data_IF_834418962015
#
_entry.id   IF_834418962015
#
_cell.length_a   1.000
_cell.length_b   1.000
_cell.length_c   1.000
_cell.angle_alpha   90.00
_cell.angle_beta   90.00
_cell.angle_gamma   90.00
#
_symmetry.space_group_name_H-M   'P 1'
#
loop_
_entity.id
_entity.type
_entity.pdbx_description
1 polymer ?
#
# COMPACT_ATOMS: atom_id res chain seq x y z
N UNK A 1 -2.38 -10.69 -64.42
CA UNK A 1 -3.24 -11.27 -64.12
C UNK A 1 -3.03 -12.82 -63.92
N UNK A 2 -2.66 -12.33 -61.88
CA UNK A 2 -3.87 -12.94 -61.48
C UNK A 2 -3.96 -14.81 -61.64
N UNK A 3 -2.85 -15.07 -60.26
CA UNK A 3 -3.72 -15.28 -59.00
C UNK A 3 -4.08 -16.53 -58.94
N UNK A 4 -3.61 -18.02 -58.51
CA UNK A 4 -4.51 -18.89 -57.60
C UNK A 4 -3.88 -19.23 -56.41
N UNK A 5 -4.65 -19.26 -55.37
CA UNK A 5 -4.36 -19.32 -53.95
C UNK A 5 -3.63 -20.48 -53.37
N UNK A 6 -3.36 -20.56 -52.68
CA UNK A 6 -2.53 -21.56 -51.57
C UNK A 6 -3.46 -20.81 -50.26
N UNK A 7 -4.23 -21.20 -49.73
CA UNK A 7 -4.82 -21.40 -48.27
C UNK A 7 -3.65 -21.91 -47.31
N UNK A 8 -2.92 -20.47 -46.66
CA UNK A 8 -2.26 -21.00 -45.38
C UNK A 8 -3.39 -20.53 -44.24
N UNK A 9 -3.70 -21.67 -43.80
CA UNK A 9 -4.12 -21.35 -42.13
C UNK A 9 -3.52 -20.75 -41.46
N UNK A 10 -3.14 -19.82 -41.35
CA UNK A 10 -2.49 -19.11 -39.88
C UNK A 10 -3.52 -18.85 -38.40
N UNK A 11 -3.02 -20.35 -37.89
CA UNK A 11 -3.62 -20.41 -36.57
C UNK A 11 -3.44 -18.98 -35.93
N UNK A 12 -4.00 -18.54 -35.47
CA UNK A 12 -4.13 -17.14 -34.64
C UNK A 12 -3.90 -17.68 -33.05
N UNK A 13 -2.86 -18.23 -32.89
CA UNK A 13 -1.88 -18.44 -31.53
C UNK A 13 -2.09 -16.87 -31.29
N UNK A 14 -2.94 -16.30 -30.70
CA UNK A 14 -2.81 -15.13 -29.96
C UNK A 14 -1.97 -15.43 -28.67
N UNK A 15 -0.51 -15.15 -28.31
CA UNK A 15 -0.39 -15.47 -27.13
C UNK A 15 -1.12 -14.49 -26.21
N UNK A 16 -1.36 -15.39 -24.94
CA UNK A 16 -1.77 -14.81 -23.72
C UNK A 16 -1.38 -14.01 -23.25
N UNK A 17 -1.17 -12.67 -23.37
CA UNK A 17 -0.42 -11.58 -22.65
C UNK A 17 -1.10 -11.48 -21.05
N UNK A 18 -0.22 -11.54 -20.44
CA UNK A 18 -0.58 -11.95 -18.87
C UNK A 18 -1.14 -10.47 -17.86
N UNK A 19 -0.82 -9.39 -18.73
CA UNK A 19 -1.26 -8.45 -18.02
C UNK A 19 -2.84 -7.93 -18.77
N UNK A 20 -3.33 -8.22 -19.91
CA UNK A 20 -4.00 -7.68 -20.84
C UNK A 20 -5.64 -8.47 -20.41
N UNK A 21 -5.63 -9.69 -20.61
CA UNK A 21 -6.37 -11.12 -20.35
C UNK A 21 -6.51 -10.28 -18.72
N UNK A 22 -6.25 -9.77 -18.15
CA UNK A 22 -7.50 -9.77 -16.76
C UNK A 22 -8.91 -10.34 -17.10
N UNK A 23 -9.38 -11.29 -17.01
CA UNK A 23 -10.45 -11.34 -17.31
C UNK A 23 -11.14 -10.41 -16.67
N UNK A 24 -12.15 -9.34 -17.20
CA UNK A 24 -13.69 -8.58 -17.24
C UNK A 24 -14.43 -9.02 -15.99
N UNK A 25 -13.93 -8.91 -14.62
CA UNK A 25 -14.09 -9.63 -13.55
C UNK A 25 -15.66 -9.38 -13.50
N UNK A 26 -15.87 -10.82 -13.40
CA UNK A 26 -17.32 -11.19 -13.18
C UNK A 26 -18.14 -10.58 -12.26
N UNK A 27 -19.01 -9.90 -12.54
CA UNK A 27 -19.85 -9.40 -11.18
C UNK A 27 -20.32 -10.22 -9.64
N UNK A 28 -19.25 -10.50 -9.42
CA UNK A 28 -19.84 -11.15 -8.17
C UNK A 28 -18.67 -12.51 -7.75
N UNK A 29 -17.39 -12.29 -7.07
CA UNK A 29 -16.47 -12.98 -6.30
C UNK A 29 -15.03 -12.77 -6.38
N UNK A 30 -14.56 -11.84 -6.35
CA UNK A 30 -13.50 -11.44 -5.68
C UNK A 30 -13.46 -10.74 -4.51
N UNK A 31 -13.07 -11.03 -3.33
CA UNK A 31 -12.72 -11.47 -1.90
C UNK A 31 -11.91 -10.37 -1.79
N UNK A 32 -11.54 -9.14 -2.35
CA UNK A 32 -10.37 -7.77 -2.24
C UNK A 32 -11.56 -6.93 -1.45
N UNK A 33 -11.72 -7.30 -0.36
CA UNK A 33 -12.74 -6.21 0.70
C UNK A 33 -11.24 -5.66 1.62
N UNK A 34 -10.47 -4.79 1.48
CA UNK A 34 -9.82 -3.88 2.50
C UNK A 34 -10.27 -4.15 3.50
N UNK A 35 -9.41 -4.39 5.03
CA UNK A 35 -9.98 -5.22 6.34
C UNK A 35 -11.27 -4.02 6.93
N UNK A 36 -12.00 -4.57 6.74
CA UNK A 36 -13.47 -4.21 7.24
C UNK A 36 -13.09 -3.16 8.57
N UNK A 37 -12.24 -3.80 9.31
CA UNK A 37 -12.15 -3.29 10.41
C UNK A 37 -11.18 -2.09 10.49
N UNK A 38 -10.56 -1.86 9.82
CA UNK A 38 -9.57 -1.18 9.08
C UNK A 38 -10.27 0.02 8.75
N UNK A 39 -10.94 -0.04 7.62
CA UNK A 39 -11.82 1.02 6.69
C UNK A 39 -12.82 1.68 8.03
N UNK A 40 -13.44 0.84 8.46
CA UNK A 40 -14.48 1.09 9.67
C UNK A 40 -13.95 2.27 11.02
N UNK A 41 -12.30 1.76 11.30
CA UNK A 41 -11.47 2.63 12.29
C UNK A 41 -11.59 4.31 11.68
N UNK A 42 -11.06 4.06 10.22
CA UNK A 42 -10.88 5.29 9.32
C UNK A 42 -12.05 5.76 9.50
N UNK A 43 -13.15 5.72 8.87
CA UNK A 43 -14.56 5.83 8.74
C UNK A 43 -15.02 6.80 10.33
N UNK A 44 -14.84 6.15 11.33
CA UNK A 44 -15.19 6.57 12.77
C UNK A 44 -13.94 7.76 13.41
N UNK A 45 -13.01 7.64 12.99
CA UNK A 45 -11.85 8.91 13.36
C UNK A 45 -12.11 9.97 12.45
N UNK A 46 -12.54 10.00 11.16
CA UNK A 46 -12.90 11.02 10.12
C UNK A 46 -14.18 11.44 10.80
N UNK A 47 -15.40 11.00 10.54
CA UNK A 47 -16.43 11.50 11.31
C UNK A 47 -16.88 11.76 12.70
N UNK A 48 -15.74 11.53 13.54
CA UNK A 48 -15.66 12.10 15.17
C UNK A 48 -15.28 13.08 15.30
N UNK A 49 -14.12 14.13 13.82
CA UNK A 49 -13.35 15.03 13.77
C UNK A 49 -14.28 15.83 13.81
N UNK A 50 -13.99 16.99 14.20
CA UNK A 50 -15.07 18.19 14.62
C UNK A 50 -15.16 19.00 13.09
N UNK A 51 -14.17 18.93 11.88
CA UNK A 51 -14.40 19.99 11.08
C UNK A 51 -15.31 19.23 10.09
N UNK A 52 -15.99 18.22 9.85
CA UNK A 52 -16.75 17.69 8.94
C UNK A 52 -18.44 18.06 10.03
N UNK A 53 -18.39 18.23 10.71
CA UNK A 53 -19.53 18.67 11.57
C UNK A 53 -19.95 20.15 11.08
N UNK A 54 -19.10 20.89 10.77
CA UNK A 54 -19.02 22.40 10.05
C UNK A 54 -19.89 22.68 8.59
N UNK A 55 -20.42 22.09 8.20
CA UNK A 55 -21.22 22.46 7.42
C UNK A 55 -22.43 21.81 6.70
N UNK A 56 -23.95 21.87 7.50
CA UNK A 56 -25.31 21.68 6.82
C UNK A 56 -26.29 22.21 7.94
N UNK A 57 -26.96 23.06 7.17
CA UNK A 57 -28.13 23.95 8.26
C UNK A 57 -29.03 22.70 8.80
N UNK A 58 -28.14 22.16 9.71
CA UNK A 58 -29.83 21.45 10.40
C UNK A 58 -30.56 22.67 11.26
N UNK A 59 -31.48 22.68 11.03
CA UNK A 59 -32.85 22.83 11.47
C UNK A 59 -32.61 22.86 13.21
N UNK A 60 -32.62 24.50 13.67
CA UNK A 60 -32.42 23.93 15.08
C UNK A 60 -34.11 23.76 15.91
N UNK A 61 -33.93 22.47 16.42
CA UNK A 61 -34.95 22.09 17.64
C UNK A 61 -33.89 22.23 18.58
N UNK A 62 -34.68 23.53 19.34
CA UNK A 62 -34.20 23.93 20.27
C UNK A 62 -34.71 22.69 21.63
N UNK A 63 -33.44 22.00 22.26
CA UNK A 63 -33.98 21.05 23.35
C UNK A 63 -32.45 21.19 23.89
N UNK A 64 -32.98 21.94 25.03
CA UNK A 64 -31.39 22.33 25.74
C UNK A 64 -30.93 21.36 26.65
N UNK A 65 -29.20 20.31 26.57
CA UNK A 65 -28.55 19.57 27.21
C UNK A 65 -27.24 19.14 27.49
N UNK A 66 -26.70 19.83 27.98
CA UNK A 66 -25.54 19.39 27.78
C UNK A 66 -24.48 19.40 27.04
N UNK A 67 -22.99 19.88 27.46
CA UNK A 67 -22.08 19.64 26.58
C UNK A 67 -21.36 18.29 26.66
N UNK A 68 -22.43 17.30 25.74
CA UNK A 68 -21.99 16.35 25.91
C UNK A 68 -21.61 15.45 24.39
N UNK A 69 -20.37 15.40 23.77
CA UNK A 69 -19.93 15.61 22.57
C UNK A 69 -21.02 14.47 21.33
N UNK A 70 -21.69 14.92 20.91
CA UNK A 70 -22.52 14.57 19.89
C UNK A 70 -21.87 13.81 18.86
N UNK A 71 -21.41 12.13 19.22
CA UNK A 71 -21.05 11.78 18.19
C UNK A 71 -22.19 11.30 17.54
N UNK A 72 -21.93 11.76 16.13
CA UNK A 72 -22.66 11.49 14.74
C UNK A 72 -22.59 9.86 14.49
N UNK A 73 -24.14 9.46 14.64
CA UNK A 73 -24.16 7.85 14.56
C UNK A 73 -24.82 7.60 13.10
N UNK A 74 -24.01 6.61 12.08
CA UNK A 74 -24.21 6.37 10.85
C UNK A 74 -25.16 5.49 10.99
N UNK A 75 -26.02 5.19 9.37
CA UNK A 75 -26.61 3.86 9.72
C UNK A 75 -25.46 2.89 9.31
N UNK A 76 -26.02 1.85 9.43
CA UNK A 76 -24.87 0.43 9.08
C UNK A 76 -24.64 0.08 7.40
N UNK A 77 -25.94 0.33 6.50
CA UNK A 77 -25.83 0.15 5.05
C UNK A 77 -25.21 1.17 4.58
N UNK A 78 -25.26 2.90 5.18
CA UNK A 78 -24.10 4.15 4.89
C UNK A 78 -22.76 3.68 5.24
N UNK A 79 -22.07 2.99 6.11
CA UNK A 79 -20.84 2.42 6.13
C UNK A 79 -20.89 1.21 5.31
N UNK A 80 -21.25 0.45 5.18
CA UNK A 80 -20.93 -0.52 4.20
C UNK A 80 -21.04 -0.05 2.95
N UNK A 81 -22.08 0.64 2.74
CA UNK A 81 -21.93 1.44 1.08
C UNK A 81 -20.10 2.34 1.11
N UNK A 82 -19.78 3.31 2.11
CA UNK A 82 -18.40 3.87 1.80
C UNK A 82 -17.60 2.80 1.80
N UNK A 83 -17.33 1.52 2.48
CA UNK A 83 -16.34 0.39 2.16
C UNK A 83 -16.53 -0.20 1.14
N UNK A 84 -17.73 0.06 -0.27
CA UNK A 84 -17.40 -0.47 -1.40
C UNK A 84 -17.10 0.67 -1.80
N UNK A 85 -17.96 1.77 -2.15
CA UNK A 85 -16.86 3.05 -2.50
C UNK A 85 -15.30 2.92 -2.44
N UNK A 86 -14.55 2.50 -1.10
CA UNK A 86 -13.27 2.52 -1.14
C UNK A 86 -12.63 1.54 -2.08
N UNK A 87 -13.50 0.28 -2.12
CA UNK A 87 -12.71 -0.84 -2.42
C UNK A 87 -12.70 0.00 -4.49
N UNK A 88 -14.13 0.11 -5.18
CA UNK A 88 -14.46 1.14 -6.28
C UNK A 88 -13.23 2.08 -6.49
N UNK A 89 -12.97 2.75 -5.45
CA UNK A 89 -12.02 4.07 -5.60
C UNK A 89 -10.64 3.81 -6.00
N UNK A 90 -10.30 2.34 -5.70
CA UNK A 90 -8.78 1.69 -5.59
C UNK A 90 -8.77 1.43 -7.49
N UNK A 91 -10.04 0.37 -7.48
CA UNK A 91 -10.28 -0.02 -9.27
C UNK A 91 -10.41 1.22 -10.23
N UNK A 92 -11.09 1.94 -9.98
CA UNK A 92 -11.14 3.14 -10.61
C UNK A 92 -9.75 3.80 -11.38
N UNK A 93 -8.78 4.56 -9.57
CA UNK A 93 -7.75 5.29 -9.67
C UNK A 93 -6.44 4.27 -10.49
N UNK A 94 -6.42 2.43 -10.47
CA UNK A 94 -5.66 1.99 -10.86
C UNK A 94 -6.21 1.65 -12.30
N UNK A 95 -7.03 2.33 -12.68
CA UNK A 95 -7.44 1.55 -14.25
C UNK A 95 -6.69 2.87 -14.83
N UNK A 96 -7.27 4.34 -14.62
CA UNK A 96 -6.88 5.37 -14.87
C UNK A 96 -5.05 5.40 -14.85
N UNK A 97 -4.18 5.35 -13.97
CA UNK A 97 -3.14 4.81 -13.88
C UNK A 97 -2.48 3.73 -14.81
N UNK A 98 -3.29 2.89 -14.79
CA UNK A 98 -3.03 2.17 -15.80
C UNK A 98 -3.00 2.31 -17.67
N UNK A 99 -4.31 3.23 -17.73
CA UNK A 99 -4.10 3.83 -19.78
C UNK A 99 -3.09 4.66 -19.49
N UNK A 100 -2.40 5.51 -18.27
CA UNK A 100 -1.41 6.41 -18.26
C UNK A 100 0.06 5.81 -18.56
N UNK A 101 0.18 4.80 -17.69
CA UNK A 101 1.10 3.86 -17.93
C UNK A 101 1.10 3.31 -19.65
N UNK A 102 0.48 2.92 -20.16
CA UNK A 102 0.27 1.87 -21.12
C UNK A 102 0.28 3.55 -22.22
N UNK A 103 -0.17 4.45 -22.11
CA UNK A 103 0.24 5.62 -23.12
C UNK A 103 1.26 6.34 -23.46
N UNK A 104 2.52 5.90 -22.03
CA UNK A 104 3.67 5.96 -22.34
C UNK A 104 4.70 5.03 -22.63
N UNK A 105 4.05 4.06 -23.12
CA UNK A 105 4.33 2.76 -23.64
C UNK A 105 5.44 2.38 -22.38
N UNK A 106 4.95 2.14 -21.09
CA UNK A 106 5.90 1.41 -19.90
C UNK A 106 4.53 0.45 -19.60
N UNK A 107 5.20 -0.47 -19.18
CA UNK A 107 4.92 -1.52 -18.84
C UNK A 107 4.77 -2.04 -17.20
N UNK A 108 5.26 -0.65 -16.22
CA UNK A 108 4.98 -0.97 -14.85
C UNK A 108 4.46 0.25 -14.57
N UNK A 109 3.62 0.37 -13.52
CA UNK A 109 2.81 1.53 -12.95
C UNK A 109 3.89 2.10 -11.95
N UNK A 110 4.32 3.57 -12.21
CA UNK A 110 5.09 4.31 -11.27
C UNK A 110 4.32 5.16 -10.58
N UNK A 111 4.99 5.63 -9.65
CA UNK A 111 3.79 6.70 -8.64
C UNK A 111 3.94 7.99 -9.24
N UNK A 112 4.49 8.07 -10.85
CA UNK A 112 3.93 9.25 -11.37
C UNK A 112 2.92 8.98 -12.28
N UNK A 113 2.45 7.90 -12.35
CA UNK A 113 1.02 7.31 -13.55
C UNK A 113 0.14 7.49 -12.35
N UNK A 114 0.37 7.56 -10.88
CA UNK A 114 -0.42 7.60 -9.98
C UNK A 114 -0.52 9.13 -9.93
N UNK A 115 0.29 9.73 -10.05
CA UNK A 115 0.13 11.12 -9.56
C UNK A 115 -0.73 11.86 -10.65
N UNK A 116 -0.19 11.58 -11.81
CA UNK A 116 -1.33 12.12 -13.22
C UNK A 116 -3.06 11.36 -12.81
N UNK A 117 -3.11 10.33 -12.38
CA UNK A 117 -4.27 9.87 -12.56
C UNK A 117 -5.26 10.61 -11.47
N UNK A 118 -4.84 11.04 -10.40
CA UNK A 118 -5.07 11.66 -9.19
C UNK A 118 -5.54 13.29 -9.67
N UNK A 119 -4.42 13.78 -10.45
CA UNK A 119 -4.62 14.95 -11.59
C UNK A 119 -6.49 15.06 -12.23
N UNK A 120 -5.72 13.96 -13.58
CA UNK A 120 -6.75 13.79 -14.18
C UNK A 120 -8.09 13.44 -13.63
N UNK A 121 -8.21 12.98 -12.37
CA UNK A 121 -9.79 12.50 -11.59
C UNK A 121 -10.22 13.40 -10.64
N UNK A 122 -9.75 14.58 -10.76
CA UNK A 122 -10.13 15.87 -9.95
C UNK A 122 -9.60 15.80 -8.63
N UNK A 123 -8.75 15.04 -7.93
CA UNK A 123 -8.21 14.80 -6.69
C UNK A 123 -6.46 15.25 -6.31
N UNK A 124 -6.21 16.61 -7.18
CA UNK A 124 -4.66 16.64 -7.36
C UNK A 124 -4.57 17.49 -6.23
N UNK A 125 -5.59 18.06 -4.81
CA UNK A 125 -5.00 17.87 -3.16
C UNK A 125 -4.51 16.78 -2.63
N UNK A 126 -4.98 15.56 -3.08
CA UNK A 126 -4.02 14.25 -2.44
C UNK A 126 -2.65 14.08 -2.49
N UNK A 127 -2.04 14.80 -4.19
CA UNK A 127 -0.71 14.77 -4.68
C UNK A 127 0.29 15.20 -3.80
N UNK A 128 0.17 16.06 -2.71
CA UNK A 128 1.36 16.41 -1.59
C UNK A 128 1.28 15.47 -0.69
N UNK A 129 0.34 14.97 -0.02
CA UNK A 129 0.33 13.83 0.89
C UNK A 129 0.50 12.16 0.30
N UNK A 130 0.02 12.03 -0.79
CA UNK A 130 1.01 10.95 -1.81
C UNK A 130 2.36 11.21 -1.77
N UNK A 131 3.06 11.77 -2.26
CA UNK A 131 4.47 12.27 -2.42
C UNK A 131 5.61 12.12 -1.07
N UNK A 132 4.71 12.79 0.02
CA UNK A 132 5.55 12.58 1.30
C UNK A 132 5.53 10.98 1.59
N UNK A 133 4.20 10.58 1.07
CA UNK A 133 4.26 9.23 1.79
C UNK A 133 5.09 8.30 1.09
N UNK A 134 5.58 8.35 -0.57
CA UNK A 134 6.41 7.68 -1.32
C UNK A 134 7.73 7.51 -0.93
N UNK A 135 8.08 9.10 -0.30
CA UNK A 135 9.19 9.83 0.07
C UNK A 135 10.01 9.04 1.13
N UNK A 136 8.36 8.77 2.49
CA UNK A 136 9.04 8.38 3.24
C UNK A 136 9.39 6.70 3.04
N UNK A 137 8.83 6.38 2.05
CA UNK A 137 8.90 4.67 1.81
C UNK A 137 10.34 4.05 1.26
N UNK A 138 10.81 5.24 0.29
CA UNK A 138 12.24 5.29 -0.28
C UNK A 138 13.43 5.20 0.88
N UNK A 139 13.34 6.51 1.66
CA UNK A 139 14.04 6.23 2.69
C UNK A 139 14.68 4.90 3.92
N UNK A 140 13.24 4.48 3.59
CA UNK A 140 13.14 3.38 4.69
C UNK A 140 13.59 2.42 4.00
N UNK A 141 13.44 2.26 2.34
CA UNK A 141 14.11 0.95 1.86
C UNK A 141 15.36 0.98 1.71
N UNK A 142 15.81 2.46 1.31
CA UNK A 142 17.12 2.79 0.90
C UNK A 142 17.79 2.15 2.63
N UNK A 143 17.28 2.49 3.97
CA UNK A 143 17.87 2.32 4.72
C UNK A 143 17.85 1.02 5.28
N UNK A 144 17.33 -0.21 4.53
CA UNK A 144 17.03 -1.59 4.75
C UNK A 144 18.17 -2.40 3.69
N UNK A 145 18.44 -1.57 2.44
CA UNK A 145 19.62 -1.47 1.42
C UNK A 145 20.88 -1.47 2.19
N UNK A 146 20.89 -0.48 3.11
CA UNK A 146 22.30 -0.32 3.94
C UNK A 146 22.71 -0.95 4.75
N UNK A 147 21.62 -2.03 5.26
CA UNK A 147 21.86 -2.45 6.13
C UNK A 147 22.40 -4.30 5.50
N UNK A 148 21.60 -4.27 4.41
CA UNK A 148 22.41 -5.71 3.28
C UNK A 148 23.72 -5.90 3.19
N UNK A 149 23.83 -4.26 2.37
CA UNK A 149 24.96 -3.77 2.07
C UNK A 149 26.44 -3.71 3.20
N UNK A 150 26.00 -3.88 4.52
CA UNK A 150 26.99 -3.93 5.31
C UNK A 150 27.96 -5.28 5.82
N UNK A 151 26.89 -5.92 5.82
CA UNK A 151 27.63 -7.54 5.69
C UNK A 151 28.54 -7.89 4.55
N UNK A 152 27.56 -7.68 3.08
CA UNK A 152 28.93 -7.44 1.91
C UNK A 152 29.91 -6.79 2.10
N UNK A 153 29.57 -5.46 2.42
CA UNK A 153 30.54 -4.68 2.48
C UNK A 153 32.14 -4.55 4.15
N UNK A 154 31.83 -5.32 4.50
CA UNK A 154 32.92 -5.69 5.22
C UNK A 154 34.38 -6.13 5.00
N UNK A 155 34.23 -6.68 3.95
CA UNK A 155 35.41 -7.03 2.96
C UNK A 155 35.87 -8.78 4.02
N UNK A 156 35.36 -8.97 4.94
CA UNK A 156 35.59 -10.23 5.30
C UNK A 156 34.87 -11.29 4.69
N UNK A 157 35.46 -12.83 4.16
CA UNK A 157 34.92 -14.12 4.35
C UNK A 157 33.85 -14.53 5.32
N UNK A 158 33.05 -14.84 4.87
CA UNK A 158 32.10 -15.46 5.65
C UNK A 158 32.66 -16.54 6.52
N UNK A 159 33.61 -17.21 6.20
CA UNK A 159 34.52 -18.11 7.49
C UNK A 159 35.32 -17.28 8.41
N UNK A 160 35.89 -15.33 8.13
CA UNK A 160 36.67 -14.93 8.89
C UNK A 160 35.25 -14.84 9.80
N UNK A 161 34.27 -13.98 9.45
CA UNK A 161 32.94 -13.31 10.25
C UNK A 161 32.19 -14.30 11.11
N UNK A 162 32.38 -15.35 11.03
CA UNK A 162 31.93 -16.70 11.43
C UNK A 162 32.96 -16.68 12.73
N UNK A 163 34.19 -16.67 12.46
CA UNK A 163 35.21 -16.75 13.71
C UNK A 163 35.74 -15.82 14.39
N UNK A 164 35.07 -13.99 14.03
CA UNK A 164 34.89 -13.28 14.80
C UNK A 164 33.89 -13.39 15.76
N UNK A 165 32.94 -13.93 15.23
CA UNK A 165 31.09 -14.12 15.45
C UNK A 165 31.14 -15.03 17.01
N UNK A 166 32.08 -16.09 16.79
CA UNK A 166 32.36 -17.24 18.27
C UNK A 166 33.18 -17.00 19.01
N UNK A 167 34.49 -15.90 18.91
CA UNK A 167 35.58 -15.26 19.46
C UNK A 167 34.85 -14.29 20.35
N UNK A 168 33.75 -13.61 19.76
CA UNK A 168 32.75 -12.33 20.52
C UNK A 168 31.75 -13.36 21.36
N UNK A 169 31.09 -14.58 21.20
CA UNK A 169 30.82 -14.97 22.30
C UNK A 169 31.37 -15.89 23.24
N UNK A 170 32.67 -16.67 23.10
CA UNK A 170 33.30 -17.06 23.53
C UNK A 170 33.58 -15.82 25.06
N UNK A 171 34.34 -14.78 24.65
CA UNK A 171 34.77 -13.81 25.57
C UNK A 171 33.88 -13.08 26.59
N UNK A 172 32.53 -13.15 25.49
CA UNK A 172 31.19 -12.59 26.69
C UNK A 172 30.89 -14.20 27.50
N UNK A 173 30.93 -14.88 27.03
CA UNK A 173 30.65 -15.83 27.91
C UNK A 173 31.63 -16.45 29.47
N UNK A 174 33.10 -16.06 28.94
CA UNK A 174 34.17 -16.10 29.82
C UNK A 174 34.07 -14.96 30.67
N UNK A 175 33.69 -13.66 30.22
CA UNK A 175 33.25 -12.59 31.23
C UNK A 175 31.81 -12.53 31.99
N UNK A 176 30.92 -13.38 31.44
CA UNK A 176 29.67 -13.67 32.32
C UNK A 176 30.03 -15.19 33.55
N UNK A 177 31.10 -15.65 33.25
CA UNK A 177 30.86 -16.80 34.12
C UNK A 177 31.86 -16.14 35.42
N UNK A 178 32.86 -15.22 34.88
CA UNK A 178 34.09 -14.29 35.92
C UNK A 178 33.37 -13.79 36.88
N UNK A 179 31.69 -12.69 36.16
CA UNK A 179 31.08 -11.79 37.03
C UNK A 179 30.06 -12.89 37.47
N UNK A 180 29.87 -13.88 37.60
CA UNK A 180 28.63 -15.18 38.42
C UNK A 180 29.88 -15.37 39.46
N UNK A 181 31.47 -15.42 39.52
CA UNK A 181 31.77 -16.04 40.47
C UNK A 181 32.43 -14.50 41.72
N UNK A 182 31.58 -13.66 42.21
CA UNK A 182 31.60 -13.54 43.19
C UNK A 182 31.22 -13.83 44.15
N UNK A 183 31.89 -14.55 45.21
CA UNK A 183 31.73 -14.97 46.84
C UNK A 183 32.35 -16.22 46.77
N UNK A 184 32.68 -16.75 47.12
CA UNK A 184 33.23 -18.14 47.70
C UNK A 184 34.93 -17.84 48.58
N UNK A 185 34.81 -16.58 49.82
CA UNK A 185 35.89 -16.49 50.84
C UNK A 185 35.25 -15.33 51.78
#
# INVERSE_FOLDING_TARGET
MSDKEFGGMRSSTRALDPITDIPYLAPGSDDLSLPKATVQKIINEVLASPSVSGSSNAFSSSTDSAPGKSAMSFAKDTRDLLIECCVEFITMLSSEANDIAEKEAKKTIACEHITKALEDLGFESYVPELLKVAEGFKSSQQTRERKQTKIEQSGLSNEELIRQQEELFKSAGEKYNAMASPGAD
#
